data_IF_387253796923
#
_entry.id   IF_387253796923
#
_cell.length_a   1.000
_cell.length_b   1.000
_cell.length_c   1.000
_cell.angle_alpha   90.00
_cell.angle_beta   90.00
_cell.angle_gamma   90.00
#
_symmetry.space_group_name_H-M   'P 1'
#
loop_
_entity.id
_entity.type
_entity.pdbx_description
1 polymer ?
#
# COMPACT_ATOMS: atom_id res chain seq x y z
N UNK A 1 -2.17 -22.70 -6.92
CA UNK A 1 -2.46 -23.15 -5.69
C UNK A 1 -2.92 -24.32 -5.51
N UNK A 2 -2.55 -25.03 -4.62
CA UNK A 2 -2.15 -26.83 -4.66
C UNK A 2 -3.70 -27.30 -4.28
N UNK A 3 -5.02 -26.44 -4.27
CA UNK A 3 -6.37 -27.10 -4.45
C UNK A 3 -7.00 -26.15 -5.57
N UNK A 4 -7.09 -25.46 -5.90
CA UNK A 4 -7.85 -24.76 -7.20
C UNK A 4 -8.97 -24.05 -6.99
N UNK A 5 -9.29 -23.70 -5.64
CA UNK A 5 -9.68 -23.37 -4.89
C UNK A 5 -9.90 -21.68 -5.32
N UNK A 6 -10.84 -21.58 -6.06
CA UNK A 6 -11.05 -19.66 -6.64
C UNK A 6 -10.95 -18.87 -5.78
N UNK A 7 -12.15 -19.32 -4.70
CA UNK A 7 -12.45 -18.43 -3.45
C UNK A 7 -11.45 -17.90 -2.62
N UNK A 8 -10.61 -18.99 -2.27
CA UNK A 8 -9.26 -17.67 -1.94
C UNK A 8 -8.34 -17.19 -2.27
N UNK A 9 -8.28 -17.32 -3.64
CA UNK A 9 -7.59 -16.10 -4.29
C UNK A 9 -8.58 -15.19 -4.33
N UNK A 10 -9.96 -15.06 -4.19
CA UNK A 10 -10.78 -14.11 -4.00
C UNK A 10 -10.84 -13.30 -2.85
N UNK A 11 -10.95 -14.26 -1.58
CA UNK A 11 -10.66 -13.56 -0.36
C UNK A 11 -9.13 -13.02 -0.36
N UNK A 12 -8.12 -13.30 -0.50
CA UNK A 12 -7.05 -12.77 -1.29
C UNK A 12 -7.05 -11.49 -1.37
N UNK A 13 -7.29 -11.59 -2.56
CA UNK A 13 -7.45 -10.60 -3.53
C UNK A 13 -8.34 -8.73 -2.51
N UNK A 14 -9.57 -9.50 -2.24
CA UNK A 14 -10.42 -8.66 -1.43
C UNK A 14 -9.49 -8.01 -0.01
N UNK A 15 -8.67 -8.91 1.03
CA UNK A 15 -7.68 -8.73 2.04
C UNK A 15 -6.70 -7.75 1.44
N UNK A 16 -5.78 -8.05 0.21
CA UNK A 16 -5.15 -7.01 -0.43
C UNK A 16 -5.56 -5.80 -0.43
N UNK A 17 -6.79 -5.18 -1.09
CA UNK A 17 -7.49 -4.29 -1.42
C UNK A 17 -7.85 -3.29 -0.25
N UNK A 18 -8.44 -3.85 0.55
CA UNK A 18 -8.75 -3.46 1.73
C UNK A 18 -6.87 -2.90 2.51
N UNK A 19 -5.95 -3.37 2.49
CA UNK A 19 -4.88 -3.01 3.21
C UNK A 19 -4.52 -1.60 2.75
N UNK A 20 -4.50 -1.70 0.81
CA UNK A 20 -3.94 -0.97 0.04
C UNK A 20 -4.81 0.40 0.40
N UNK A 21 -6.46 0.29 0.74
CA UNK A 21 -7.34 1.33 0.99
C UNK A 21 -6.61 2.23 2.32
N UNK A 22 -6.45 1.75 3.26
CA UNK A 22 -5.98 1.92 4.46
C UNK A 22 -4.91 2.59 4.15
N UNK A 23 -4.02 2.28 3.18
CA UNK A 23 -2.59 2.33 2.76
C UNK A 23 -2.39 4.39 1.86
N UNK A 24 -3.25 3.91 1.07
CA UNK A 24 -3.89 5.44 0.17
C UNK A 24 -4.24 6.75 1.48
N UNK A 25 -5.04 6.48 2.83
CA UNK A 25 -5.27 7.61 3.59
C UNK A 25 -3.91 8.00 4.08
N UNK A 26 -2.82 7.34 3.81
CA UNK A 26 -1.74 8.12 4.44
C UNK A 26 -0.67 8.55 3.09
N UNK A 27 -0.92 8.55 1.75
CA UNK A 27 -0.83 9.20 0.61
C UNK A 27 -0.93 10.75 0.71
N UNK A 28 0.54 11.01 0.57
CA UNK A 28 0.98 12.45 0.85
C UNK A 28 2.31 13.15 -0.04
N UNK A 29 2.26 14.30 0.24
CA UNK A 29 3.10 14.68 -1.20
C UNK A 29 3.82 15.81 -0.14
N UNK A 30 4.82 16.49 -0.78
CA UNK A 30 5.68 17.67 -0.22
C UNK A 30 5.60 18.64 -0.24
N UNK A 31 4.88 19.74 0.27
CA UNK A 31 5.11 21.12 -0.31
C UNK A 31 5.88 22.11 -0.01
N UNK A 32 6.26 23.40 -0.85
CA UNK A 32 6.92 24.22 -0.37
C UNK A 32 6.47 25.67 -0.91
N UNK A 33 6.15 26.45 0.10
CA UNK A 33 5.82 27.57 0.56
C UNK A 33 6.63 28.87 1.02
N UNK A 34 7.04 29.92 0.58
CA UNK A 34 7.90 30.87 1.00
C UNK A 34 9.06 30.46 1.79
N UNK A 35 9.87 29.52 1.38
CA UNK A 35 11.04 28.60 2.14
C UNK A 35 10.98 27.16 2.62
N UNK A 36 9.56 27.40 3.69
CA UNK A 36 9.22 26.08 4.48
C UNK A 36 8.66 25.18 3.63
N UNK A 37 9.23 24.04 3.71
CA UNK A 37 8.71 22.45 3.47
C UNK A 37 7.85 22.10 4.29
N UNK A 38 6.43 21.57 4.28
CA UNK A 38 5.43 20.85 4.75
C UNK A 38 5.05 19.60 3.73
N UNK A 39 4.83 18.65 5.01
CA UNK A 39 3.98 17.26 4.54
C UNK A 39 2.45 17.72 4.03
N UNK A 40 1.70 17.43 3.24
CA UNK A 40 0.42 17.60 2.94
C UNK A 40 -0.04 16.30 2.45
N UNK A 41 -1.56 15.97 3.17
CA UNK A 41 -2.11 14.28 2.68
C UNK A 41 -2.86 15.04 1.14
N UNK A 42 -2.85 13.91 0.32
CA UNK A 42 -3.22 13.96 -1.01
C UNK A 42 -4.57 12.93 -0.72
N UNK A 43 -4.57 11.89 -0.02
CA UNK A 43 -5.84 10.80 0.08
C UNK A 43 -5.90 9.49 -1.27
N UNK A 44 -4.39 9.98 -2.27
CA UNK A 44 -4.55 9.38 -3.53
C UNK A 44 -3.74 8.39 -4.04
N UNK A 45 -4.07 7.18 -3.94
CA UNK A 45 -2.61 6.67 -5.22
C UNK A 45 -3.12 6.01 -6.04
N UNK A 46 -2.42 5.94 -7.60
CA UNK A 46 -2.15 5.40 -8.31
C UNK A 46 -1.32 3.36 -7.67
N UNK A 47 -1.51 2.51 -8.18
CA UNK A 47 -1.45 0.79 -7.92
C UNK A 47 -2.00 0.11 -8.43
N UNK A 48 -0.66 -0.82 -8.80
CA UNK A 48 -0.66 -1.75 -9.94
C UNK A 48 -0.37 -3.29 -8.50
N UNK A 49 -1.62 -4.43 -8.51
CA UNK A 49 -1.46 -5.11 -8.13
C UNK A 49 -1.28 -6.11 -8.96
N UNK A 50 -0.28 -7.37 -8.86
CA UNK A 50 0.47 -8.36 -9.57
C UNK A 50 0.13 -9.42 -8.27
N UNK A 51 -0.20 -10.55 -8.78
CA UNK A 51 -0.31 -11.78 -7.90
C UNK A 51 0.49 -12.64 -8.45
N UNK A 52 1.43 -13.47 -7.31
CA UNK A 52 2.26 -14.17 -7.55
C UNK A 52 2.30 -16.09 -7.02
N UNK A 53 2.41 -17.02 -6.98
CA UNK A 53 2.33 -18.15 -6.55
C UNK A 53 3.16 -19.27 -5.26
N UNK A 54 4.65 -18.82 -5.94
CA UNK A 54 6.04 -19.26 -4.95
C UNK A 54 6.48 -18.06 -4.48
N UNK A 55 6.88 -18.67 -3.36
CA UNK A 55 8.30 -17.60 -2.61
C UNK A 55 9.59 -17.89 -3.26
N UNK A 56 10.54 -17.60 -2.74
CA UNK A 56 12.35 -17.47 -3.30
C UNK A 56 12.62 -18.43 -3.24
N UNK A 57 12.45 -19.79 -2.66
CA UNK A 57 12.73 -21.04 -2.51
C UNK A 57 11.47 -22.30 -3.16
N UNK A 58 11.20 -21.55 -4.23
CA UNK A 58 9.91 -22.13 -4.91
C UNK A 58 9.00 -22.97 -4.15
N UNK A 59 8.68 -22.64 -3.04
CA UNK A 59 7.33 -23.55 -2.28
C UNK A 59 5.90 -22.69 -2.38
N UNK A 60 5.21 -23.16 -2.17
CA UNK A 60 3.89 -22.65 -2.74
C UNK A 60 3.29 -20.91 -1.46
N UNK A 61 2.73 -19.99 -1.88
CA UNK A 61 3.17 -19.24 -1.36
C UNK A 61 2.58 -18.00 -2.19
N UNK A 62 1.00 -17.93 -1.72
CA UNK A 62 0.59 -16.75 -2.45
C UNK A 62 0.47 -15.40 -2.14
N UNK A 63 1.30 -14.18 -2.75
CA UNK A 63 1.52 -13.14 -2.59
C UNK A 63 0.81 -11.88 -3.57
N UNK A 64 0.70 -10.98 -3.25
CA UNK A 64 0.11 -9.61 -4.41
C UNK A 64 1.82 -8.78 -3.87
N UNK A 65 2.21 -8.33 -4.89
CA UNK A 65 3.30 -7.46 -5.24
C UNK A 65 2.26 -5.98 -5.52
N UNK A 66 1.83 -4.87 -4.91
CA UNK A 66 0.90 -3.91 -4.59
C UNK A 66 1.87 -2.46 -4.87
N UNK A 67 2.54 -2.47 -6.35
CA UNK A 67 3.41 -1.12 -6.67
C UNK A 67 2.76 0.07 -6.60
N UNK A 68 3.27 0.84 -5.36
CA UNK A 68 2.91 2.19 -5.87
C UNK A 68 3.61 3.17 -6.59
N UNK A 69 2.69 3.76 -7.38
CA UNK A 69 3.87 4.48 -8.24
C UNK A 69 4.09 5.74 -7.17
N UNK A 70 5.29 6.27 -7.30
CA UNK A 70 5.29 7.94 -7.25
C UNK A 70 4.36 8.68 -7.60
N UNK A 71 3.88 8.86 -7.61
CA UNK A 71 2.64 10.24 -7.81
C UNK A 71 1.72 10.13 -7.27
N UNK A 72 0.99 11.17 -6.82
CA UNK A 72 -0.43 11.54 -6.01
C UNK A 72 -0.79 12.84 -6.61
N UNK A 73 -2.11 13.64 -6.59
CA UNK A 73 -3.14 14.36 -7.23
C UNK A 73 -2.89 15.00 -6.20
N UNK A 74 -2.59 16.57 -6.30
CA UNK A 74 -3.05 17.57 -4.87
C UNK A 74 -3.88 19.35 -5.90
N UNK A 75 -4.71 18.61 -5.89
CA UNK A 75 -5.49 19.86 -6.37
C UNK A 75 -5.41 19.58 -7.75
N UNK A 76 -4.62 20.24 -8.89
CA UNK A 76 -4.77 20.14 -10.47
C UNK A 76 -3.27 19.83 -10.36
N UNK A 77 -2.38 19.58 -9.33
CA UNK A 77 -1.10 19.47 -9.96
C UNK A 77 -0.65 17.68 -9.50
N UNK A 78 0.15 16.72 -10.46
CA UNK A 78 0.91 15.59 -9.89
C UNK A 78 1.93 16.37 -9.52
N UNK A 79 2.57 15.63 -8.18
CA UNK A 79 3.60 15.45 -7.37
C UNK A 79 3.55 13.94 -7.14
N UNK A 80 5.52 13.82 -6.61
CA UNK A 80 5.56 12.98 -6.03
C UNK A 80 4.96 12.71 -4.67
N UNK A 81 5.17 11.12 -3.77
CA UNK A 81 5.01 11.22 -2.78
C UNK A 81 6.26 11.72 -1.63
N UNK A 82 5.70 12.27 -0.60
CA UNK A 82 6.31 12.80 0.19
C UNK A 82 7.15 12.11 0.70
N UNK A 83 8.54 12.39 1.03
CA UNK A 83 10.11 11.34 1.91
C UNK A 83 9.91 12.93 3.02
N UNK A 84 10.19 12.47 4.12
CA UNK A 84 10.64 12.99 5.68
C UNK A 84 11.42 12.60 6.28
N UNK A 85 12.54 12.08 5.60
CA UNK A 85 13.48 11.51 6.84
C UNK A 85 13.95 12.10 8.07
N UNK A 86 13.85 13.09 8.16
CA UNK A 86 13.95 13.46 9.99
C UNK A 86 12.82 13.64 10.36
N UNK A 87 11.76 14.15 10.19
CA UNK A 87 10.71 14.48 11.01
C UNK A 87 9.84 13.46 10.95
N UNK A 88 9.92 12.23 9.91
CA UNK A 88 9.20 11.30 9.63
C UNK A 88 7.69 11.19 9.38
N UNK A 89 7.47 12.29 8.75
CA UNK A 89 6.24 12.72 8.23
C UNK A 89 5.58 12.06 7.05
N UNK A 90 6.85 12.01 5.96
CA UNK A 90 6.75 11.31 4.62
C UNK A 90 6.04 10.28 4.40
N UNK A 91 5.40 9.51 3.10
CA UNK A 91 4.36 8.53 3.39
C UNK A 91 5.57 7.47 3.26
N UNK A 92 6.15 7.27 2.81
CA UNK A 92 6.95 6.01 2.97
C UNK A 92 7.45 6.14 4.47
N UNK A 93 8.39 6.81 4.90
CA UNK A 93 8.17 6.95 6.97
C UNK A 93 7.26 6.25 7.66
N UNK A 94 6.22 6.58 6.90
CA UNK A 94 4.70 6.56 7.68
C UNK A 94 4.14 4.92 7.45
N UNK A 95 4.49 4.52 6.53
CA UNK A 95 4.29 3.02 5.74
C UNK A 95 5.28 1.84 6.58
N UNK A 96 6.57 2.55 7.12
CA UNK A 96 7.01 1.91 8.03
C UNK A 96 6.84 1.81 9.26
N UNK A 97 6.77 2.54 9.66
CA UNK A 97 5.76 2.75 11.14
C UNK A 97 4.99 1.86 11.07
N UNK A 98 3.72 1.78 9.95
CA UNK A 98 2.63 0.83 10.19
C UNK A 98 2.82 -0.49 9.73
N UNK A 99 3.70 -0.68 9.35
CA UNK A 99 3.98 -1.76 8.75
C UNK A 99 3.43 -3.03 9.18
N UNK A 100 3.75 -3.27 10.24
CA UNK A 100 2.94 -4.54 11.76
C UNK A 100 1.52 -4.26 11.48
N UNK A 101 1.09 -2.96 11.51
CA UNK A 101 -0.68 -2.85 11.52
C UNK A 101 -1.06 -3.03 10.11
N UNK A 102 -0.66 -2.71 9.00
CA UNK A 102 -0.55 -3.17 7.92
C UNK A 102 -0.78 -4.79 7.51
N UNK A 103 0.42 -5.13 8.00
CA UNK A 103 0.00 -6.63 8.12
C UNK A 103 -0.98 -7.27 8.62
N UNK A 104 -1.19 -6.82 9.85
CA UNK A 104 -2.64 -7.42 10.52
C UNK A 104 -3.52 -7.08 9.86
N UNK A 105 -4.35 -5.62 9.25
CA UNK A 105 -5.12 -5.02 8.52
C UNK A 105 -5.60 -6.61 7.37
N UNK A 106 -4.40 -7.07 6.73
CA UNK A 106 -4.80 -7.76 5.58
C UNK A 106 -4.99 -9.36 6.49
N UNK A 107 -4.43 -9.69 7.41
CA UNK A 107 -4.87 -10.85 8.11
C UNK A 107 -5.99 -10.71 8.58
N UNK A 108 -6.62 -9.97 8.61
CA UNK A 108 -7.88 -9.63 9.29
C UNK A 108 -9.02 -9.70 8.96
N UNK A 109 -8.35 -9.22 7.45
CA UNK A 109 -9.45 -9.08 6.36
C UNK A 109 -9.60 -10.32 5.54
N UNK A 110 -8.39 -11.09 5.54
CA UNK A 110 -8.54 -12.61 4.86
C UNK A 110 -9.11 -13.36 5.62
N UNK A 111 -10.69 -13.49 5.47
CA UNK A 111 -11.17 -14.29 6.02
C UNK A 111 -11.39 -16.02 4.31
N UNK A 112 -11.18 -17.09 4.99
CA UNK A 112 -10.95 -18.20 3.97
C UNK A 112 -12.85 -19.07 3.84
N UNK A 113 -13.21 -18.88 3.24
CA UNK A 113 -14.27 -19.20 2.42
C UNK A 113 -14.92 -20.13 3.94
N UNK A 114 -16.13 -20.49 4.17
CA UNK A 114 -16.68 -21.40 4.93
C UNK A 114 -17.20 -22.74 3.76
#
# INVERSE_FOLDING_TARGET
MLGGDKRLIDAHNRAVTEAVRQLETLAATRVMTDGKSETVLTGNLIVAKFNHDTNRNQEPQIHTHAVVINATQNGDKWQSLGTDKIGKTGFIENVYANQIAFGKLYREAFKPPG
#
